data_IF_717176966856
#
_entry.id   IF_717176966856
#
_cell.length_a   1.000
_cell.length_b   1.000
_cell.length_c   1.000
_cell.angle_alpha   90.00
_cell.angle_beta   90.00
_cell.angle_gamma   90.00
#
_symmetry.space_group_name_H-M   'P 1'
#
loop_
_entity.id
_entity.type
_entity.pdbx_description
1 polymer ?
#
# COMPACT_ATOMS: atom_id res chain seq x y z
N UNK A 1 66.96 -60.95 16.18
CA UNK A 1 67.09 -60.16 17.19
C UNK A 1 66.67 -58.82 16.25
N UNK A 2 65.25 -58.31 15.72
CA UNK A 2 64.89 -57.86 14.68
C UNK A 2 64.31 -56.53 15.68
N UNK A 3 64.33 -55.51 15.41
CA UNK A 3 63.54 -54.13 15.98
C UNK A 3 62.93 -53.28 14.99
N UNK A 4 61.25 -53.36 15.50
CA UNK A 4 60.64 -52.68 14.82
C UNK A 4 60.35 -51.23 14.61
N UNK A 5 59.99 -50.24 14.12
CA UNK A 5 59.84 -48.98 14.50
C UNK A 5 58.63 -48.62 14.19
N UNK A 6 58.00 -47.67 15.27
CA UNK A 6 56.43 -47.49 16.21
C UNK A 6 56.21 -46.25 14.82
N UNK A 7 55.29 -46.54 14.24
CA UNK A 7 54.79 -45.43 13.01
C UNK A 7 53.75 -44.56 14.25
N UNK A 8 53.74 -43.40 14.42
CA UNK A 8 53.07 -42.06 14.90
C UNK A 8 52.08 -41.94 13.80
N UNK A 9 50.78 -42.38 13.91
CA UNK A 9 49.52 -41.99 13.46
C UNK A 9 49.39 -40.45 13.67
N UNK A 10 49.82 -39.28 13.03
CA UNK A 10 48.70 -37.91 13.27
C UNK A 10 47.74 -38.00 12.95
N UNK A 11 46.34 -38.10 14.08
CA UNK A 11 44.89 -38.23 13.65
C UNK A 11 44.84 -36.58 13.24
N UNK A 12 44.25 -36.27 11.94
CA UNK A 12 43.51 -34.56 11.93
C UNK A 12 42.15 -34.60 12.20
N UNK A 13 42.87 -33.62 13.38
CA UNK A 13 41.34 -33.29 14.10
C UNK A 13 40.56 -32.27 13.62
N UNK A 14 39.33 -32.88 13.27
CA UNK A 14 38.26 -32.03 11.72
C UNK A 14 37.81 -32.08 12.56
N UNK A 15 37.81 -29.80 12.80
CA UNK A 15 37.25 -29.07 13.92
C UNK A 15 35.97 -29.15 12.36
N UNK A 16 34.65 -29.81 13.15
CA UNK A 16 33.06 -29.30 13.08
C UNK A 16 32.95 -28.17 13.34
N UNK A 17 33.03 -27.66 12.45
CA UNK A 17 32.31 -25.89 12.98
C UNK A 17 30.77 -26.04 12.62
N UNK A 18 29.56 -26.08 13.93
CA UNK A 18 28.62 -26.04 14.09
C UNK A 18 27.99 -24.81 12.85
N UNK A 19 27.29 -25.28 11.49
CA UNK A 19 26.04 -24.76 11.24
C UNK A 19 25.26 -24.27 11.83
N UNK A 20 25.21 -22.80 12.15
CA UNK A 20 23.84 -22.26 12.68
C UNK A 20 23.29 -22.35 11.66
N UNK A 21 22.64 -23.14 11.49
CA UNK A 21 20.99 -22.71 11.13
C UNK A 21 20.52 -21.75 11.24
N UNK A 22 20.44 -20.82 10.50
CA UNK A 22 19.69 -19.27 10.56
C UNK A 22 17.79 -20.24 10.52
N UNK A 23 17.28 -19.82 11.80
CA UNK A 23 15.89 -19.96 11.82
C UNK A 23 15.29 -19.13 11.02
N UNK A 24 15.09 -19.71 9.94
CA UNK A 24 14.22 -18.92 8.52
C UNK A 24 12.61 -19.38 8.66
N UNK A 25 12.18 -17.97 8.56
CA UNK A 25 10.53 -18.41 8.33
C UNK A 25 10.33 -18.19 6.62
N UNK A 26 9.03 -18.44 6.40
CA UNK A 26 8.19 -18.41 5.23
C UNK A 26 7.71 -16.96 4.79
N UNK A 27 7.82 -16.15 4.16
CA UNK A 27 6.59 -15.29 4.08
C UNK A 27 6.32 -14.63 2.51
N UNK A 28 5.00 -14.49 2.38
CA UNK A 28 4.86 -14.23 1.56
C UNK A 28 3.74 -12.67 1.53
N UNK A 29 4.51 -12.16 0.17
CA UNK A 29 4.41 -10.45 0.26
C UNK A 29 3.23 -10.56 -1.12
N UNK A 30 2.09 -9.65 -0.61
CA UNK A 30 1.23 -9.02 -1.78
C UNK A 30 1.13 -7.41 -1.80
N UNK A 31 0.73 -6.99 -2.72
CA UNK A 31 0.66 -5.79 -3.59
C UNK A 31 -0.81 -5.27 -3.53
N UNK A 32 -1.20 -4.59 -3.07
CA UNK A 32 -2.57 -3.39 -3.48
C UNK A 32 -2.84 -2.21 -3.30
N UNK A 33 -3.55 -1.45 -4.25
CA UNK A 33 -3.71 0.01 -4.48
C UNK A 33 -4.65 0.39 -4.14
N UNK A 34 -4.89 1.69 -3.58
CA UNK A 34 -5.45 2.39 -3.68
C UNK A 34 -6.23 3.18 -5.31
N UNK A 35 -7.42 4.21 -5.39
CA UNK A 35 -7.43 4.63 -7.23
C UNK A 35 -6.68 6.07 -6.85
N UNK A 36 -6.76 6.27 -8.22
CA UNK A 36 -6.13 7.13 -8.77
C UNK A 36 -7.02 7.66 -9.88
N UNK A 37 -7.34 8.91 -10.03
CA UNK A 37 -8.68 9.74 -11.06
C UNK A 37 -7.37 9.90 -12.53
N UNK A 38 -8.35 9.90 -13.63
CA UNK A 38 -7.90 9.96 -14.59
C UNK A 38 -6.34 9.33 -15.52
N UNK A 39 -6.27 8.29 -14.93
CA UNK A 39 -5.16 7.28 -15.48
C UNK A 39 -6.33 5.84 -16.00
N UNK A 40 -5.29 5.52 -17.26
CA UNK A 40 -5.97 4.69 -17.74
C UNK A 40 -5.14 3.08 -17.37
N UNK A 41 -4.11 3.22 -16.86
CA UNK A 41 -2.94 2.71 -16.09
C UNK A 41 -1.98 2.95 -15.25
N UNK A 42 -1.70 2.69 -14.44
CA UNK A 42 -0.26 2.95 -13.86
C UNK A 42 0.42 2.05 -13.51
N UNK A 43 1.41 1.87 -14.18
CA UNK A 43 2.84 0.78 -14.46
C UNK A 43 3.62 1.04 -13.29
N UNK A 44 4.47 0.58 -12.80
CA UNK A 44 5.43 0.60 -12.32
C UNK A 44 6.09 -0.58 -12.14
N UNK A 45 7.36 -0.53 -12.10
CA UNK A 45 8.67 -1.46 -12.31
C UNK A 45 9.14 -1.36 -10.81
N UNK A 46 8.54 -2.62 -9.66
CA UNK A 46 8.99 -2.75 -7.97
C UNK A 46 10.14 -3.57 -9.02
N UNK A 47 11.44 -3.57 -8.00
CA UNK A 47 12.59 -4.59 -8.14
C UNK A 47 12.55 -4.66 -6.75
N UNK A 48 12.01 -4.74 -5.91
CA UNK A 48 11.82 -5.57 -4.27
C UNK A 48 10.75 -4.70 -3.47
N UNK A 49 11.41 -5.02 -1.70
CA UNK A 49 10.95 -4.95 -0.93
C UNK A 49 11.87 -5.02 0.19
N UNK A 50 12.28 -4.10 1.13
CA UNK A 50 12.72 -3.86 2.17
C UNK A 50 11.96 -3.55 3.56
N UNK A 51 12.65 -4.67 4.30
CA UNK A 51 12.25 -4.85 5.58
C UNK A 51 13.24 -4.29 6.54
N UNK A 52 12.52 -3.77 7.60
CA UNK A 52 13.37 -3.10 8.86
C UNK A 52 12.62 -4.12 10.18
N UNK A 53 14.01 -4.12 10.87
CA UNK A 53 13.73 -5.05 12.16
C UNK A 53 13.78 -4.15 13.27
N UNK A 54 13.01 -4.27 14.33
CA UNK A 54 13.23 -3.93 15.60
C UNK A 54 14.82 -4.07 15.81
N UNK A 55 15.92 -4.62 15.56
CA UNK A 55 17.45 -4.36 16.03
C UNK A 55 18.21 -3.48 15.35
N UNK A 56 17.10 -2.92 14.12
CA UNK A 56 17.54 -1.55 13.38
C UNK A 56 18.40 -2.57 11.90
N UNK A 57 18.55 -3.59 11.96
CA UNK A 57 19.27 -3.81 10.56
C UNK A 57 17.63 -4.63 9.51
N UNK A 58 18.12 -4.47 8.51
CA UNK A 58 17.65 -4.81 7.10
C UNK A 58 17.17 -5.76 6.12
N UNK A 59 16.62 -6.56 6.00
CA UNK A 59 16.53 -7.22 5.06
C UNK A 59 15.86 -7.01 3.55
N UNK A 60 16.13 -7.66 2.31
CA UNK A 60 16.14 -7.45 1.01
C UNK A 60 15.05 -8.04 0.67
N UNK A 61 14.22 -8.17 0.16
CA UNK A 61 13.81 -8.88 -0.82
C UNK A 61 13.58 -8.94 -2.55
N UNK A 62 14.45 -9.59 -3.44
CA UNK A 62 13.95 -9.12 -4.10
C UNK A 62 12.55 -9.54 -4.89
N UNK A 63 12.16 -8.48 -6.20
CA UNK A 63 10.97 -8.90 -7.16
C UNK A 63 10.81 -8.06 -7.70
N UNK A 64 11.14 -8.67 -8.99
CA UNK A 64 11.38 -8.00 -10.30
C UNK A 64 10.24 -7.89 -11.03
N UNK A 65 9.66 -6.92 -10.77
CA UNK A 65 8.09 -6.86 -11.12
C UNK A 65 7.38 -5.92 -12.23
N UNK A 66 6.75 -6.06 -12.84
CA UNK A 66 5.73 -4.83 -13.85
C UNK A 66 4.79 -5.22 -13.85
N UNK A 67 4.24 -4.30 -13.09
CA UNK A 67 2.73 -4.27 -12.51
C UNK A 67 1.38 -2.52 -13.02
N UNK A 68 0.74 -2.91 -13.87
CA UNK A 68 -0.50 -1.99 -13.68
C UNK A 68 -1.10 -2.37 -12.47
N UNK A 69 -0.74 -1.40 -11.08
CA UNK A 69 -1.23 -1.41 -10.30
C UNK A 69 -3.31 -1.02 -10.26
N UNK A 70 -3.88 -0.48 -11.29
CA UNK A 70 -4.99 -0.43 -11.29
C UNK A 70 -6.09 -1.60 -11.38
N UNK A 71 -5.09 -2.52 -11.80
CA UNK A 71 -5.58 -4.44 -11.79
C UNK A 71 -5.74 -4.30 -10.38
N UNK A 72 -4.80 -4.15 -9.39
CA UNK A 72 -5.01 -4.72 -8.03
C UNK A 72 -5.51 -3.68 -7.00
N UNK A 73 -7.01 -3.56 -7.00
CA UNK A 73 -7.55 -2.49 -5.98
C UNK A 73 -8.90 -3.71 -5.42
N UNK A 74 -9.64 -2.91 -4.86
CA UNK A 74 -10.69 -3.46 -4.56
C UNK A 74 -10.59 -4.87 -3.85
N UNK A 75 -9.61 -4.65 -3.26
CA UNK A 75 -9.50 -6.22 -2.53
C UNK A 75 -8.47 -7.16 -3.60
N UNK A 76 -8.43 -7.02 -4.34
CA UNK A 76 -7.65 -7.94 -5.32
C UNK A 76 -6.15 -7.78 -5.23
N UNK A 77 -5.09 -8.16 -5.14
CA UNK A 77 -4.07 -8.15 -4.82
C UNK A 77 -3.16 -8.90 -5.89
N UNK A 78 -1.39 -8.71 -6.05
CA UNK A 78 -0.52 -9.12 -6.86
C UNK A 78 0.68 -9.67 -5.81
N UNK A 79 0.78 -11.01 -5.97
CA UNK A 79 1.99 -11.88 -5.31
C UNK A 79 3.58 -11.18 -5.55
N UNK A 80 3.50 -10.52 -5.05
CA UNK A 80 5.39 -10.27 -4.99
C UNK A 80 6.24 -10.83 -5.09
N UNK A 81 6.26 -12.17 -3.56
CA UNK A 81 7.12 -12.86 -3.44
C UNK A 81 6.42 -13.41 -2.82
N UNK A 82 6.33 -15.11 -2.70
CA UNK A 82 6.15 -16.19 -2.50
C UNK A 82 6.99 -16.96 -1.73
N UNK A 83 6.17 -17.18 -0.06
CA UNK A 83 7.10 -18.59 0.42
C UNK A 83 8.98 -18.02 0.57
N UNK A 84 9.38 -16.64 0.46
CA UNK A 84 11.05 -16.23 0.77
C UNK A 84 10.99 -16.71 2.19
N UNK A 85 11.78 -16.84 1.76
CA UNK A 85 12.85 -17.51 3.34
C UNK A 85 13.18 -15.43 4.12
N UNK A 86 13.22 -15.55 5.24
CA UNK A 86 13.74 -14.71 5.79
C UNK A 86 13.60 -14.51 7.27
N UNK A 87 14.95 -14.22 8.47
CA UNK A 87 14.78 -14.70 8.99
C UNK A 87 14.15 -14.40 10.10
N UNK A 88 13.84 -14.95 11.40
CA UNK A 88 12.99 -15.05 12.64
C UNK A 88 13.12 -13.43 13.03
N UNK A 89 12.68 -12.52 13.13
CA UNK A 89 12.34 -11.76 13.60
C UNK A 89 11.26 -10.72 14.15
N UNK A 90 10.96 -9.63 14.71
CA UNK A 90 10.22 -8.78 14.47
C UNK A 90 10.21 -7.43 13.70
N UNK A 91 9.56 -7.51 12.82
CA UNK A 91 9.57 -6.66 11.77
C UNK A 91 9.01 -5.40 11.71
N UNK A 92 9.26 -3.87 11.92
CA UNK A 92 8.66 -2.54 12.08
C UNK A 92 9.23 -1.91 11.38
N UNK A 93 8.95 -1.84 9.89
CA UNK A 93 9.17 -1.38 8.85
C UNK A 93 9.11 -1.77 7.59
N UNK A 94 8.74 -1.17 6.40
CA UNK A 94 8.90 -1.82 4.69
C UNK A 94 8.78 -0.28 4.03
N UNK A 95 9.64 -1.00 3.02
CA UNK A 95 9.27 0.26 1.97
C UNK A 95 9.34 -1.20 0.94
N UNK A 96 9.14 -0.10 -0.68
CA UNK A 96 8.98 -0.90 -2.02
C UNK A 96 9.91 -0.35 -2.54
N UNK A 97 10.85 -0.76 -3.36
CA UNK A 97 11.98 -0.29 -4.16
C UNK A 97 11.40 -0.58 -5.94
N UNK A 98 11.97 -0.03 -6.38
CA UNK A 98 11.61 0.63 -7.96
C UNK A 98 12.91 0.35 -8.89
N UNK A 99 12.67 0.26 -10.43
CA UNK A 99 13.88 0.63 -11.10
C UNK A 99 13.96 1.99 -11.19
N UNK A 100 14.93 2.69 -12.19
CA UNK A 100 15.04 4.00 -11.96
C UNK A 100 14.50 4.78 -13.46
N UNK A 101 14.04 3.44 -14.37
CA UNK A 101 13.10 3.58 -15.68
C UNK A 101 12.55 2.56 -15.58
N UNK A 102 11.28 3.09 -16.82
CA UNK A 102 10.21 1.95 -17.07
C UNK A 102 8.51 2.22 -16.16
N UNK A 103 8.48 3.20 -15.31
CA UNK A 103 7.91 3.25 -15.05
C UNK A 103 6.12 4.48 -15.50
N UNK A 104 5.54 4.03 -15.76
CA UNK A 104 4.61 5.12 -16.16
C UNK A 104 2.91 5.54 -16.25
N UNK A 105 2.11 6.57 -16.15
CA UNK A 105 0.96 6.36 -16.10
C UNK A 105 0.11 6.52 -17.13
N UNK A 106 -0.68 5.37 -17.80
CA UNK A 106 -1.04 5.12 -19.17
C UNK A 106 -2.00 6.84 -18.93
N UNK A 107 -2.42 7.63 -20.08
CA UNK A 107 -4.05 8.07 -20.21
C UNK A 107 -5.05 7.88 -21.99
N UNK A 108 -5.92 8.19 -21.57
CA UNK A 108 -6.93 8.20 -22.53
C UNK A 108 -6.92 8.81 -23.84
N UNK A 109 -6.18 9.55 -24.03
CA UNK A 109 -5.94 9.58 -25.72
C UNK A 109 -4.36 8.57 -25.76
N UNK A 110 -3.83 7.81 -24.83
CA UNK A 110 -3.34 6.70 -25.44
C UNK A 110 -1.56 7.10 -24.84
N UNK A 111 -1.06 8.35 -24.55
CA UNK A 111 -0.05 8.63 -24.31
C UNK A 111 0.56 7.73 -22.77
N UNK A 112 1.77 7.82 -22.82
CA UNK A 112 2.31 7.11 -21.61
C UNK A 112 3.44 8.48 -21.01
N UNK A 113 2.77 9.14 -19.66
CA UNK A 113 3.67 9.55 -18.71
C UNK A 113 4.89 8.86 -17.92
N UNK A 114 6.30 9.30 -17.80
CA UNK A 114 7.32 8.71 -17.39
C UNK A 114 6.86 9.07 -15.89
N UNK A 115 7.03 7.63 -15.03
CA UNK A 115 6.79 8.21 -13.32
C UNK A 115 8.38 8.02 -12.78
N UNK A 116 8.69 9.21 -12.31
CA UNK A 116 9.92 9.23 -11.37
C UNK A 116 10.40 8.40 -10.25
N UNK A 117 10.97 7.66 -9.85
CA UNK A 117 10.61 6.92 -8.84
C UNK A 117 11.17 8.05 -7.87
N UNK A 118 11.44 7.68 -6.09
CA UNK A 118 11.64 8.54 -5.28
C UNK A 118 13.45 8.22 -5.19
N UNK A 119 13.69 9.12 -4.83
CA UNK A 119 15.44 9.92 -4.70
C UNK A 119 15.93 8.50 -3.36
N UNK A 120 14.85 8.79 -2.40
CA UNK A 120 14.96 8.02 -0.82
C UNK A 120 13.54 8.09 -0.74
N UNK A 121 13.54 7.23 0.59
CA UNK A 121 12.05 6.55 1.03
C UNK A 121 12.34 6.47 2.31
N UNK A 122 11.21 6.96 3.08
CA UNK A 122 11.31 6.11 4.68
C UNK A 122 10.72 4.98 4.80
N UNK A 123 10.87 3.97 5.59
CA UNK A 123 10.18 2.79 5.94
C UNK A 123 8.66 3.32 6.76
N UNK A 124 7.95 3.45 5.88
CA UNK A 124 5.94 2.68 6.81
C UNK A 124 6.43 1.78 7.87
N UNK A 125 5.61 2.14 8.82
CA UNK A 125 5.46 1.46 9.97
C UNK A 125 4.98 -0.21 9.47
N UNK A 126 5.32 -1.08 10.10
CA UNK A 126 4.95 -2.65 10.17
C UNK A 126 5.24 -2.82 11.64
N UNK A 127 4.33 -3.89 11.95
CA UNK A 127 4.37 -4.59 13.09
C UNK A 127 3.94 -5.68 13.03
N UNK A 128 5.12 -6.65 12.30
CA UNK A 128 4.86 -8.24 12.01
C UNK A 128 5.60 -9.18 12.65
N UNK A 129 5.14 -9.98 13.23
CA UNK A 129 6.42 -10.92 14.15
C UNK A 129 6.56 -12.05 13.26
N UNK A 130 7.27 -12.44 13.35
CA UNK A 130 7.85 -13.74 12.48
C UNK A 130 8.06 -14.30 13.51
N UNK A 131 7.53 -15.65 13.60
CA UNK A 131 8.87 -17.11 14.62
C UNK A 131 9.44 -17.37 13.84
N UNK A 132 9.96 -18.69 14.38
CA UNK A 132 10.69 -20.09 13.36
C UNK A 132 9.47 -21.07 13.15
N UNK A 133 9.33 -21.47 12.07
CA UNK A 133 8.71 -22.63 11.12
C UNK A 133 7.40 -21.52 10.76
N UNK A 134 7.02 -20.12 10.95
CA UNK A 134 5.74 -19.75 10.44
C UNK A 134 5.80 -19.10 9.05
N UNK A 135 4.92 -19.53 8.43
CA UNK A 135 4.10 -19.02 6.88
C UNK A 135 3.45 -17.48 7.54
N UNK A 136 4.27 -16.50 7.68
CA UNK A 136 3.64 -15.57 7.79
C UNK A 136 3.35 -14.23 6.46
N UNK A 137 2.46 -13.42 6.55
CA UNK A 137 1.65 -12.46 5.42
C UNK A 137 2.66 -11.28 5.43
N UNK A 138 2.54 -10.28 4.53
CA UNK A 138 2.86 -9.08 4.60
C UNK A 138 1.62 -8.30 3.18
N UNK A 139 1.24 -7.71 3.69
CA UNK A 139 0.03 -6.77 2.70
C UNK A 139 0.52 -5.19 2.36
N UNK A 140 0.96 -4.87 1.43
CA UNK A 140 1.61 -4.10 0.83
C UNK A 140 -0.04 -3.30 -0.11
N UNK A 141 -0.11 -2.27 0.79
CA UNK A 141 -1.59 -1.07 -0.09
C UNK A 141 0.00 0.46 -0.29
N UNK A 142 0.09 0.36 -1.37
CA UNK A 142 0.60 1.13 -2.55
C UNK A 142 -1.01 2.81 -2.54
N UNK A 143 -1.24 3.81 -1.80
CA UNK A 143 -2.12 5.03 -1.92
C UNK A 143 -1.66 5.53 -3.52
N UNK A 144 -2.41 4.97 -4.50
CA UNK A 144 -1.76 6.24 -5.46
C UNK A 144 -2.02 7.78 -5.87
N UNK A 145 -3.64 7.85 -5.49
CA UNK A 145 -3.88 9.18 -5.10
C UNK A 145 -2.97 9.65 -4.25
N UNK A 146 -2.41 9.54 -3.22
CA UNK A 146 -1.63 10.23 -2.68
C UNK A 146 -0.26 9.85 -2.99
N UNK A 147 0.28 9.14 -3.53
CA UNK A 147 1.68 8.90 -4.30
C UNK A 147 2.36 9.30 -5.44
N UNK A 148 1.08 10.08 -6.17
CA UNK A 148 1.83 10.53 -7.67
C UNK A 148 1.67 12.24 -7.48
N UNK A 149 2.25 12.75 -7.60
CA UNK A 149 2.52 13.77 -7.92
C UNK A 149 2.29 14.62 -9.52
N UNK A 150 1.73 15.10 -9.96
CA UNK A 150 1.29 16.00 -11.20
C UNK A 150 2.28 16.76 -11.29
N UNK A 151 3.56 16.47 -11.84
CA UNK A 151 4.33 17.00 -12.22
C UNK A 151 4.39 17.00 -14.09
N UNK A 152 3.45 17.25 -14.75
CA UNK A 152 3.48 16.78 -16.30
C UNK A 152 3.45 18.12 -17.10
N UNK A 153 2.84 19.26 -16.16
CA UNK A 153 2.87 20.61 -17.16
C UNK A 153 4.15 21.38 -16.60
N UNK A 154 5.03 20.42 -16.02
CA UNK A 154 6.24 21.76 -15.98
C UNK A 154 7.76 20.85 -15.79
N UNK A 155 7.62 18.91 -15.93
CA UNK A 155 8.81 18.35 -15.99
C UNK A 155 8.43 17.24 -16.76
N UNK A 156 7.18 17.33 -17.63
CA UNK A 156 6.75 15.97 -18.31
C UNK A 156 6.82 14.90 -17.67
N UNK A 157 6.49 14.71 -16.42
CA UNK A 157 6.51 13.26 -15.79
C UNK A 157 5.42 13.47 -14.31
N UNK A 158 5.37 12.55 -13.91
CA UNK A 158 4.60 12.24 -12.39
C UNK A 158 5.92 11.87 -11.71
N UNK A 159 6.02 12.59 -10.32
CA UNK A 159 6.99 11.93 -9.29
C UNK A 159 6.24 10.95 -8.56
N UNK A 160 6.95 9.70 -7.89
CA UNK A 160 6.64 8.68 -7.57
C UNK A 160 7.18 9.09 -5.28
N UNK A 161 6.01 9.55 -4.85
CA UNK A 161 6.74 9.73 -3.16
C UNK A 161 5.72 8.45 -2.56
N UNK A 162 6.31 7.71 -2.23
CA UNK A 162 4.82 6.42 -1.65
C UNK A 162 5.02 6.74 -0.52
N UNK A 163 3.61 6.66 -0.48
CA UNK A 163 2.52 6.50 0.53
C UNK A 163 2.07 5.16 0.59
N UNK A 164 2.46 4.49 1.76
CA UNK A 164 2.47 3.08 1.65
C UNK A 164 2.32 2.74 3.21
N UNK A 165 1.06 1.60 3.58
CA UNK A 165 0.70 1.11 4.11
C UNK A 165 1.36 -0.44 4.01
N UNK A 166 1.91 -0.88 5.12
CA UNK A 166 2.55 -2.19 5.28
C UNK A 166 1.57 -2.81 6.41
N UNK A 167 1.02 -3.85 6.52
CA UNK A 167 0.17 -4.47 7.52
C UNK A 167 0.62 -6.27 7.31
N UNK A 168 0.16 -6.96 8.47
CA UNK A 168 -0.39 -8.14 8.57
C UNK A 168 -1.69 -8.54 7.84
N UNK A 169 -1.48 -8.90 6.93
CA UNK A 169 -3.03 -9.65 6.63
C UNK A 169 -4.26 -10.14 7.59
N UNK A 170 -3.54 -11.09 8.02
CA UNK A 170 -4.64 -11.47 9.79
C UNK A 170 -5.31 -10.26 10.26
N UNK A 171 -4.44 -8.72 10.49
CA UNK A 171 -4.91 -8.05 11.40
C UNK A 171 -6.02 -6.98 11.02
N UNK A 172 -6.27 -7.20 9.58
CA UNK A 172 -7.30 -6.17 8.81
C UNK A 172 -8.96 -6.43 8.71
N UNK A 173 -9.50 -5.70 8.48
CA UNK A 173 -10.89 -5.84 8.02
C UNK A 173 -11.24 -5.03 7.35
N UNK A 174 -12.62 -5.03 6.50
CA UNK A 174 -13.23 -4.26 5.23
C UNK A 174 -14.29 -3.19 5.73
N UNK A 175 -14.26 -2.31 5.14
CA UNK A 175 -15.37 -1.20 5.44
C UNK A 175 -15.51 -1.10 3.89
N UNK A 176 -17.17 -1.48 3.69
CA UNK A 176 -17.38 -0.93 2.01
C UNK A 176 -18.85 -0.33 1.98
N UNK A 177 -19.62 0.08 1.08
CA UNK A 177 -21.01 0.32 1.37
C UNK A 177 -21.38 1.04 0.16
N UNK A 178 -22.86 1.64 -0.21
CA UNK A 178 -23.16 1.98 -1.06
C UNK A 178 -23.23 3.76 -0.78
N UNK A 179 -23.25 4.62 -1.61
CA UNK A 179 -23.17 5.77 -2.05
C UNK A 179 -24.42 6.03 -2.61
N UNK A 180 -25.35 6.99 -2.26
CA UNK A 180 -27.05 7.26 -2.74
C UNK A 180 -26.70 7.78 -4.00
N UNK A 181 -27.49 7.80 -5.29
CA UNK A 181 -27.08 7.82 -6.27
C UNK A 181 -27.26 9.88 -6.48
N UNK A 182 -28.57 10.23 -5.43
CA UNK A 182 -28.40 11.58 -5.46
C UNK A 182 -27.22 12.39 -5.14
N UNK A 183 -26.32 12.03 -4.38
CA UNK A 183 -25.02 12.60 -4.43
C UNK A 183 -23.94 12.66 -5.22
N UNK A 184 -24.17 11.44 -5.72
CA UNK A 184 -23.15 11.31 -7.18
C UNK A 184 -23.82 11.84 -8.57
N UNK A 185 -24.60 12.06 -8.26
CA UNK A 185 -25.48 12.37 -9.82
C UNK A 185 -25.39 14.12 -9.58
N UNK A 186 -25.28 14.72 -8.47
CA UNK A 186 -25.54 15.96 -7.97
C UNK A 186 -24.82 16.71 -9.32
N UNK A 187 -25.72 17.83 -9.70
CA UNK A 187 -24.76 18.55 -10.61
C UNK A 187 -23.51 19.58 -9.88
N UNK A 188 -23.19 20.01 -8.72
CA UNK A 188 -22.50 20.84 -7.83
C UNK A 188 -21.71 19.47 -7.56
N UNK A 189 -21.93 18.23 -6.97
CA UNK A 189 -21.10 17.03 -7.22
C UNK A 189 -20.38 16.77 -8.62
N UNK A 190 -20.94 17.11 -9.80
CA UNK A 190 -20.38 16.57 -10.93
C UNK A 190 -19.48 18.13 -11.19
N UNK A 191 -19.85 18.76 -11.32
CA UNK A 191 -19.17 20.67 -11.85
C UNK A 191 -18.84 20.63 -13.35
N UNK A 192 -19.68 19.86 -14.43
CA UNK A 192 -19.70 19.32 -15.40
C UNK A 192 -19.06 18.50 -15.88
N UNK A 193 -17.98 17.41 -15.26
CA UNK A 193 -17.89 16.25 -15.00
C UNK A 193 -17.92 15.26 -15.47
N UNK A 194 -17.62 14.26 -16.10
CA UNK A 194 -18.28 12.71 -16.47
C UNK A 194 -18.87 12.37 -14.65
N UNK A 195 -19.55 11.63 -14.72
CA UNK A 195 -20.35 10.67 -13.58
C UNK A 195 -19.03 10.08 -13.11
N UNK A 196 -19.05 9.69 -11.70
CA UNK A 196 -18.25 9.26 -10.65
C UNK A 196 -16.35 10.14 -10.80
N UNK A 197 -16.68 10.80 -11.67
CA UNK A 197 -15.18 11.82 -11.63
C UNK A 197 -14.71 12.42 -10.51
N UNK A 198 -13.64 12.68 -9.89
CA UNK A 198 -13.65 13.14 -8.69
C UNK A 198 -13.97 12.60 -7.61
N UNK A 199 -15.51 11.40 -7.29
CA UNK A 199 -16.48 10.86 -6.57
C UNK A 199 -15.47 9.95 -5.81
N UNK A 200 -15.13 10.45 -4.43
CA UNK A 200 -14.24 9.28 -3.68
C UNK A 200 -14.33 9.80 -2.17
N UNK A 201 -14.07 8.68 -1.26
CA UNK A 201 -14.14 8.75 -0.18
C UNK A 201 -13.48 8.60 0.24
N UNK A 202 -12.69 9.15 1.85
CA UNK A 202 -11.47 9.10 2.06
C UNK A 202 -11.10 8.58 3.63
N UNK A 203 -10.93 7.89 4.23
CA UNK A 203 -10.32 7.30 5.56
C UNK A 203 -9.55 8.28 6.74
N UNK A 204 -9.90 7.98 7.63
CA UNK A 204 -9.11 9.09 8.56
C UNK A 204 -9.36 8.10 9.93
N UNK A 205 -8.01 7.51 10.47
CA UNK A 205 -8.02 7.13 12.12
C UNK A 205 -8.30 8.17 12.88
N UNK A 206 -10.20 7.45 13.59
CA UNK A 206 -10.04 8.24 14.81
C UNK A 206 -11.40 8.18 14.34
N UNK A 207 -12.79 8.76 15.78
CA UNK A 207 -13.92 9.17 15.32
C UNK A 207 -14.06 10.52 15.31
N UNK A 208 -14.96 10.98 13.93
CA UNK A 208 -15.17 12.71 14.35
C UNK A 208 -14.30 13.00 13.80
N UNK A 209 -13.31 12.90 12.87
CA UNK A 209 -12.54 13.87 12.30
C UNK A 209 -12.93 14.76 11.39
N UNK A 210 -12.08 16.00 11.52
CA UNK A 210 -12.69 16.95 10.76
C UNK A 210 -11.67 16.99 9.18
N UNK A 211 -11.96 16.28 8.06
CA UNK A 211 -11.41 15.79 7.30
C UNK A 211 -10.82 17.21 6.04
N UNK A 212 -9.14 16.93 5.78
CA UNK A 212 -8.86 17.26 5.30
C UNK A 212 -8.29 16.69 4.12
N UNK A 213 -7.60 17.29 2.56
CA UNK A 213 -6.56 16.53 2.16
C UNK A 213 -5.34 15.47 2.39
N UNK A 214 -5.05 14.97 1.36
CA UNK A 214 -3.57 14.32 1.76
C UNK A 214 -2.65 15.30 1.53
N UNK A 215 -1.51 15.69 2.28
CA UNK A 215 -0.70 16.70 1.70
C UNK A 215 0.45 16.47 2.98
N UNK A 216 1.29 16.15 1.92
CA UNK A 216 2.79 15.99 2.52
C UNK A 216 3.56 17.27 3.58
N UNK A 217 3.27 18.46 3.12
CA UNK A 217 3.81 19.66 3.74
C UNK A 217 2.48 20.09 4.93
N UNK A 218 1.60 19.46 5.20
CA UNK A 218 0.87 20.01 6.45
C UNK A 218 1.32 19.00 7.73
N UNK A 219 1.10 20.49 8.64
CA UNK A 219 1.81 20.66 9.57
C UNK A 219 0.70 20.54 10.68
N UNK A 220 -0.77 20.07 10.28
CA UNK A 220 -1.77 19.93 11.63
C UNK A 220 -2.72 19.21 10.69
N UNK A 221 -4.12 18.88 11.95
CA UNK A 221 -4.95 17.90 11.23
C UNK A 221 -4.72 16.43 10.81
N UNK A 222 -5.69 15.55 11.34
CA UNK A 222 -5.47 14.05 11.15
C UNK A 222 -5.27 14.10 9.23
N UNK A 223 -4.18 13.46 8.72
CA UNK A 223 -4.08 13.21 7.36
C UNK A 223 -5.25 11.77 6.72
N UNK A 224 -5.78 11.75 6.14
CA UNK A 224 -5.99 10.51 5.08
C UNK A 224 -5.23 9.48 5.38
N UNK A 225 -5.72 8.20 5.67
CA UNK A 225 -4.63 7.25 5.39
C UNK A 225 -4.88 6.61 4.81
N UNK A 226 -6.40 6.42 3.86
CA UNK A 226 -6.73 5.67 2.94
C UNK A 226 -7.84 6.59 2.01
N UNK A 227 -7.02 6.28 0.35
CA UNK A 227 -8.56 6.64 -0.63
C UNK A 227 -9.05 5.32 -1.11
N UNK A 228 -10.71 5.62 -1.70
CA UNK A 228 -11.34 4.37 -2.30
C UNK A 228 -11.89 5.10 -3.44
N UNK A 229 -12.49 4.81 -5.05
CA UNK A 229 -12.72 5.63 -5.76
C UNK A 229 -14.34 5.04 -5.48
N UNK A 230 -15.08 5.67 -5.48
CA UNK A 230 -17.04 5.34 -5.77
C UNK A 230 -17.17 5.19 -7.08
N UNK A 231 -17.44 3.69 -7.50
CA UNK A 231 -17.68 3.00 -8.63
C UNK A 231 -18.74 2.63 -9.03
N UNK A 232 -19.57 2.15 -9.97
CA UNK A 232 -20.75 1.63 -10.28
C UNK A 232 -20.92 0.20 -10.24
N UNK A 233 -21.66 -0.44 -9.32
CA UNK A 233 -21.92 -1.66 -8.98
C UNK A 233 -22.69 -2.51 -10.00
N UNK A 234 -23.03 -2.03 -11.26
CA UNK A 234 -23.72 -3.17 -12.03
C UNK A 234 -24.84 -2.75 -12.18
N UNK A 235 -25.60 -2.50 -10.63
CA UNK A 235 -27.03 -2.89 -10.40
C UNK A 235 -27.79 -1.30 -10.41
N UNK A 236 -26.94 -0.39 -11.06
CA UNK A 236 -27.80 1.04 -10.98
C UNK A 236 -27.28 1.81 -9.42
N UNK A 237 -26.39 1.04 -9.03
CA UNK A 237 -25.90 1.93 -7.55
C UNK A 237 -24.46 2.11 -7.85
N UNK A 238 -23.95 3.02 -6.54
CA UNK A 238 -22.38 3.37 -6.72
C UNK A 238 -22.64 2.56 -5.06
N UNK A 239 -20.39 2.18 -4.94
CA UNK A 239 -20.43 1.48 -3.89
C UNK A 239 -18.72 2.40 -3.97
N UNK A 240 -18.60 2.27 -2.55
CA UNK A 240 -16.67 2.51 -2.17
C UNK A 240 -16.40 1.14 -1.43
N UNK A 241 -15.46 0.58 -1.20
CA UNK A 241 -14.47 -0.13 -0.56
C UNK A 241 -13.26 0.07 -0.40
N UNK A 242 -12.79 -0.01 1.08
CA UNK A 242 -11.59 -0.28 1.48
C UNK A 242 -11.66 -1.68 2.12
N UNK A 243 -10.83 -2.67 1.41
CA UNK A 243 -10.69 -4.44 1.51
C UNK A 243 -9.73 -4.22 2.59
N UNK A 244 -8.82 -3.20 3.02
CA UNK A 244 -7.75 -4.05 3.94
C UNK A 244 -7.81 -2.32 4.98
N UNK A 245 -8.19 -2.54 6.13
CA UNK A 245 -7.98 -1.45 6.74
C UNK A 245 -7.76 -2.10 8.53
N UNK A 246 -6.69 -1.58 9.00
CA UNK A 246 -6.04 -2.27 10.42
C UNK A 246 -7.43 -1.84 11.17
N UNK A 247 -7.60 -3.04 12.49
CA UNK A 247 -8.54 -2.49 13.41
C UNK A 247 -8.62 -0.98 13.79
N UNK A 248 -9.18 -0.54 14.25
CA UNK A 248 -9.62 0.41 14.69
C UNK A 248 -10.65 1.20 14.11
N UNK A 249 -11.17 2.88 15.12
CA UNK A 249 -11.82 3.42 14.32
C UNK A 249 -11.42 4.64 13.50
N UNK A 250 -12.84 4.84 12.91
CA UNK A 250 -12.20 5.81 11.38
C UNK A 250 -13.79 6.26 11.21
N UNK A 251 -12.93 7.47 10.31
CA UNK A 251 -13.61 8.75 10.07
C UNK A 251 -14.21 8.50 8.32
N UNK A 252 -14.73 8.10 8.04
CA UNK A 252 -14.93 7.76 6.57
C UNK A 252 -15.91 9.13 5.96
N UNK A 253 -15.06 10.02 4.69
CA UNK A 253 -15.34 11.10 4.44
C UNK A 253 -15.92 10.75 2.58
N UNK A 254 -16.50 10.92 2.67
CA UNK A 254 -17.26 11.76 1.07
C UNK A 254 -16.78 13.32 0.39
N UNK A 255 -15.91 12.97 -0.49
CA UNK A 255 -15.45 14.02 -1.38
C UNK A 255 -15.71 14.07 -2.87
N UNK A 256 -16.23 14.38 -3.78
CA UNK A 256 -16.34 15.07 -5.41
C UNK A 256 -15.51 15.43 -6.25
N UNK A 257 -14.34 16.26 -5.07
CA UNK A 257 -12.91 16.80 -5.61
C UNK A 257 -11.60 15.43 -5.44
N UNK A 258 -12.37 14.24 -5.74
CA UNK A 258 -10.35 12.98 -4.86
C UNK A 258 -9.88 13.62 -6.35
N UNK A 259 -10.11 13.98 -7.53
CA UNK A 259 -9.55 14.09 -8.87
C UNK A 259 -9.06 15.16 -8.83
N UNK A 260 -9.32 16.50 -7.45
CA UNK A 260 -8.59 17.87 -7.53
C UNK A 260 -7.15 16.90 -6.17
N UNK A 261 -7.04 16.24 -5.81
CA UNK A 261 -5.85 16.04 -4.99
C UNK A 261 -4.79 16.26 -5.28
N UNK A 262 -3.46 17.10 -4.14
CA UNK A 262 -2.25 17.08 -4.84
C UNK A 262 -1.58 16.55 -3.62
N UNK A 263 -1.07 15.83 -3.86
CA UNK A 263 -0.13 15.05 -2.37
C UNK A 263 1.39 16.25 -1.77
N UNK A 264 1.80 16.40 -2.60
CA UNK A 264 2.49 17.96 -2.14
C UNK A 264 2.59 19.61 -2.11
N UNK A 265 0.92 19.53 -1.90
CA UNK A 265 0.60 20.58 -1.39
C UNK A 265 -0.81 21.04 -0.47
N UNK A 266 -1.13 21.10 0.54
CA UNK A 266 -2.02 21.87 1.77
C UNK A 266 -2.95 22.40 0.84
N UNK A 267 -4.34 21.48 0.07
CA UNK A 267 -5.28 22.35 -0.53
C UNK A 267 -6.41 22.56 0.30
N UNK A 268 -7.49 22.72 -0.16
CA UNK A 268 -8.84 23.22 0.22
C UNK A 268 -10.02 22.04 -0.21
N UNK A 269 -9.52 20.66 -0.05
CA UNK A 269 -10.39 19.78 -0.71
C UNK A 269 -11.91 20.10 0.10
N UNK A 270 -13.09 19.68 -0.39
CA UNK A 270 -14.17 19.51 0.20
C UNK A 270 -14.90 18.23 0.26
N UNK A 271 -15.19 17.72 1.84
CA UNK A 271 -15.65 17.17 1.93
C UNK A 271 -17.25 17.28 2.05
N UNK A 272 -18.58 16.43 1.65
CA UNK A 272 -19.94 16.86 2.09
C UNK A 272 -19.86 15.83 3.31
N UNK A 273 -20.02 15.01 3.26
CA UNK A 273 -20.18 14.08 4.68
C UNK A 273 -19.32 13.07 5.08
N UNK A 274 -19.78 12.74 6.09
CA UNK A 274 -19.14 11.79 7.54
C UNK A 274 -20.08 10.54 7.49
N UNK A 275 -19.26 10.03 7.64
CA UNK A 275 -19.27 8.21 8.61
C UNK A 275 -18.43 8.07 9.51
N UNK A 276 -18.89 7.53 10.74
CA UNK A 276 -17.85 6.86 11.42
C UNK A 276 -18.00 5.18 11.45
N UNK A 277 -16.61 4.52 11.21
CA UNK A 277 -16.92 3.54 11.40
C UNK A 277 -15.81 2.40 12.31
N UNK A 278 -15.91 1.70 12.62
CA UNK A 278 -15.00 1.05 13.37
C UNK A 278 -14.86 -0.33 13.07
N UNK A 279 -13.71 -0.81 12.19
CA UNK A 279 -12.87 -1.50 11.85
C UNK A 279 -12.82 -3.02 12.83
N UNK A 280 -13.20 -4.31 12.56
CA UNK A 280 -12.62 -5.15 13.47
C UNK A 280 -12.00 -6.29 12.39
N UNK A 281 -11.13 -7.05 12.88
CA UNK A 281 -10.32 -7.90 12.34
C UNK A 281 -11.31 -9.28 11.81
N UNK A 282 -10.80 -9.31 10.14
CA UNK A 282 -11.69 -10.41 9.82
C UNK A 282 -12.92 -9.96 9.22
N UNK A 283 -13.61 -8.86 9.91
CA UNK A 283 -14.60 -8.48 9.34
C UNK A 283 -14.99 -7.63 8.48
N UNK A 284 -16.22 -7.68 7.77
CA UNK A 284 -17.04 -6.79 6.85
C UNK A 284 -17.70 -5.60 7.29
N UNK A 285 -17.48 -4.56 7.17
CA UNK A 285 -18.51 -3.58 7.92
C UNK A 285 -19.44 -2.77 6.62
N UNK A 286 -20.23 -2.96 6.63
CA UNK A 286 -21.37 -1.91 5.64
C UNK A 286 -21.67 -0.54 6.64
N UNK A 287 -21.33 0.31 5.65
CA UNK A 287 -21.66 2.02 6.19
C UNK A 287 -22.01 2.72 4.51
N UNK A 288 -23.06 3.37 4.98
CA UNK A 288 -23.97 3.95 3.79
C UNK A 288 -23.72 5.20 3.68
N UNK A 289 -23.38 6.33 2.89
CA UNK A 289 -23.54 7.94 2.28
C UNK A 289 -24.99 7.65 1.97
N UNK A 290 -25.63 8.83 2.90
CA UNK A 290 -27.02 8.76 2.25
C UNK A 290 -27.42 10.53 2.12
N UNK A 291 -28.34 10.87 1.43
CA UNK A 291 -28.70 12.12 1.04
C UNK A 291 -29.70 13.11 2.15
N UNK A 292 -29.95 12.08 3.22
CA UNK A 292 -30.14 12.61 4.98
C UNK A 292 -29.69 13.59 5.39
#
# INVERSE_FOLDING_TARGET
MSVSPLLHRCIPLLACLPLLAACEASLDVDLTDGPIDGAESVVLQVTGIKLLKEDGSTVTIDAEVEVDLLQYRNGSTLRLADGVKVPTARYTGAYLTFADEGSYVGRSDGSQVPVVPPASQEFTGLDLDVGEEDEAGLLLDLELRFSLDDNVDSLGSYALNPVLRAMDPDQVGEVSGKVANALVEDSDCRQGRSILRGVGVYAYAGNGVTPVDYARDRSSGTQPVSAAAVYDDGDGGYRYRFAYLPEGDYTLALTCKADDERPATSDDLDFSHRRNATVTEGEIRSIAFTDD
#
